data_IF_772778289104
#
_entry.id   IF_772778289104
#
_cell.length_a   1.000
_cell.length_b   1.000
_cell.length_c   1.000
_cell.angle_alpha   90.00
_cell.angle_beta   90.00
_cell.angle_gamma   90.00
#
_symmetry.space_group_name_H-M   'P 1'
#
loop_
_entity.id
_entity.type
_entity.pdbx_description
1 polymer ?
#
# COMPACT_ATOMS: atom_id res chain seq x y z
N UNK A 1 13.81 12.90 11.57
CA UNK A 1 12.71 12.50 12.39
C UNK A 1 11.53 13.04 11.83
N UNK A 2 10.52 12.75 12.19
CA UNK A 2 8.87 13.59 11.47
C UNK A 2 8.66 14.29 12.75
N UNK A 3 8.65 15.40 12.11
CA UNK A 3 8.08 16.68 13.21
C UNK A 3 6.38 16.84 13.96
N UNK A 4 6.09 16.29 12.57
CA UNK A 4 4.33 16.76 12.70
C UNK A 4 3.37 17.48 11.53
N UNK A 5 2.39 17.66 11.58
CA UNK A 5 2.70 18.61 10.55
C UNK A 5 2.90 20.20 10.85
N UNK A 6 2.81 21.02 9.96
CA UNK A 6 3.13 22.67 9.76
C UNK A 6 1.44 22.79 10.64
N UNK A 7 1.38 23.54 11.36
CA UNK A 7 0.31 24.67 12.55
C UNK A 7 -0.27 24.92 11.01
N UNK A 8 -1.69 25.30 10.99
CA UNK A 8 -2.88 25.30 10.10
C UNK A 8 -2.46 26.69 9.58
N UNK A 9 -1.76 27.84 10.07
CA UNK A 9 -1.65 29.05 9.62
C UNK A 9 -0.73 28.38 8.68
N UNK A 10 0.60 27.99 9.00
CA UNK A 10 1.49 27.66 8.21
C UNK A 10 1.42 26.91 6.95
N UNK A 11 0.17 26.23 7.15
CA UNK A 11 -0.35 25.42 5.47
C UNK A 11 -1.14 26.48 4.84
N UNK A 12 -1.91 27.28 5.33
CA UNK A 12 -3.14 28.44 4.95
C UNK A 12 -2.10 29.36 3.83
N UNK A 13 -1.25 29.83 4.55
CA UNK A 13 0.13 30.78 4.08
C UNK A 13 0.18 30.25 2.45
N UNK A 14 1.01 28.64 2.73
CA UNK A 14 1.51 28.34 1.28
C UNK A 14 0.31 28.38 0.22
N UNK A 15 -0.91 28.42 0.19
CA UNK A 15 -2.38 28.42 -0.86
C UNK A 15 -2.91 29.62 -1.04
N UNK A 16 -2.64 30.97 0.19
CA UNK A 16 -3.37 31.90 0.32
C UNK A 16 -2.23 33.27 -0.39
N UNK A 17 -0.41 32.64 -0.66
CA UNK A 17 0.20 33.57 -0.46
C UNK A 17 0.24 34.63 -1.75
N UNK A 18 -0.24 33.94 -2.98
CA UNK A 18 -0.54 34.51 -4.04
C UNK A 18 -2.14 35.15 -4.47
N UNK A 19 -3.09 35.22 -3.01
CA UNK A 19 -4.33 35.65 -3.98
C UNK A 19 -5.04 36.70 -3.14
N UNK A 20 -5.61 37.56 -3.23
CA UNK A 20 -5.65 39.01 -3.01
C UNK A 20 -6.37 39.17 -1.73
N UNK A 21 -7.20 37.59 -1.54
CA UNK A 21 -8.09 38.16 -0.77
C UNK A 21 -7.66 37.45 0.71
N UNK A 22 -7.21 36.38 0.82
CA UNK A 22 -6.85 35.46 2.26
C UNK A 22 -7.23 34.43 2.78
N UNK A 23 -8.59 33.91 1.70
CA UNK A 23 -9.95 33.38 2.40
C UNK A 23 -9.81 32.02 2.02
N UNK A 24 -8.91 31.19 1.61
CA UNK A 24 -8.45 30.03 1.46
C UNK A 24 -8.48 29.35 2.84
N UNK A 25 -9.39 28.62 3.15
CA UNK A 25 -9.09 28.00 4.18
C UNK A 25 -8.83 25.92 4.21
N UNK A 26 -7.92 25.79 4.99
CA UNK A 26 -7.31 24.13 5.08
C UNK A 26 -8.72 23.73 5.51
N UNK A 27 -8.98 22.38 4.70
CA UNK A 27 -10.22 21.42 5.24
C UNK A 27 -10.02 20.98 6.23
N UNK A 28 -10.95 20.70 7.08
CA UNK A 28 -10.99 19.80 8.02
C UNK A 28 -10.07 18.34 7.94
N UNK A 29 -10.15 17.93 7.13
CA UNK A 29 -9.19 16.69 6.86
C UNK A 29 -9.15 16.77 5.83
N UNK A 30 -8.30 15.65 5.41
CA UNK A 30 -7.31 15.42 3.86
C UNK A 30 -8.10 14.02 3.89
N UNK A 31 -8.10 14.17 2.05
CA UNK A 31 -9.08 12.66 1.34
C UNK A 31 -7.78 11.63 1.03
N UNK A 32 -6.91 12.84 0.79
CA UNK A 32 -5.43 11.87 0.75
C UNK A 32 -3.98 11.63 1.83
N UNK A 33 -3.69 10.77 1.68
CA UNK A 33 -2.46 11.04 2.70
C UNK A 33 -1.65 12.44 2.18
N UNK A 34 -1.59 13.05 3.61
CA UNK A 34 -0.60 14.04 3.68
C UNK A 34 0.95 13.70 2.97
N UNK A 35 1.08 12.39 3.36
CA UNK A 35 2.62 11.97 3.46
C UNK A 35 2.64 10.82 2.64
N UNK A 36 3.49 10.65 1.65
CA UNK A 36 3.81 9.40 1.48
C UNK A 36 5.43 8.76 1.83
N UNK A 37 5.37 7.87 2.00
CA UNK A 37 6.84 7.20 2.08
C UNK A 37 7.54 6.81 1.06
N UNK A 38 8.80 7.09 0.58
CA UNK A 38 9.38 6.98 -0.61
C UNK A 38 10.11 5.77 -0.40
N UNK A 39 10.72 5.07 -1.03
CA UNK A 39 11.71 4.08 -1.15
C UNK A 39 12.50 3.67 -2.41
N UNK A 40 13.96 4.62 -2.35
CA UNK A 40 14.44 4.21 -3.19
C UNK A 40 15.34 3.10 -3.66
N UNK A 41 15.07 2.21 -4.99
CA UNK A 41 15.74 0.86 -5.32
C UNK A 41 16.54 0.99 -6.35
N UNK A 42 17.17 1.93 -6.48
CA UNK A 42 18.26 2.25 -7.08
C UNK A 42 19.62 1.34 -6.66
N UNK A 43 19.98 1.48 -5.47
CA UNK A 43 20.52 0.64 -4.83
C UNK A 43 20.35 -1.25 -5.34
N UNK A 44 22.11 -1.79 -4.98
CA UNK A 44 22.17 -2.93 -4.66
C UNK A 44 20.98 -3.81 -3.74
N UNK A 45 20.66 -5.06 -3.72
CA UNK A 45 19.78 -5.46 -2.42
C UNK A 45 20.41 -5.50 -1.47
N UNK A 46 21.57 -5.82 -1.68
CA UNK A 46 22.78 -5.97 0.18
C UNK A 46 22.29 -4.45 0.64
N UNK A 47 23.02 -3.67 -0.29
CA UNK A 47 22.66 -2.53 0.55
C UNK A 47 21.80 -1.67 0.99
N UNK A 48 20.37 -1.78 0.41
CA UNK A 48 19.29 -2.20 0.69
C UNK A 48 18.71 -2.84 2.22
N UNK A 49 18.77 -4.15 2.07
CA UNK A 49 18.65 -4.63 3.74
C UNK A 49 19.39 -4.09 4.65
N UNK A 50 20.95 -3.79 4.00
CA UNK A 50 21.97 -3.03 5.31
C UNK A 50 21.16 -1.67 5.86
N UNK A 51 20.41 -0.83 4.65
CA UNK A 51 20.03 0.18 5.44
C UNK A 51 18.51 0.44 5.91
N UNK A 52 18.07 -0.95 6.12
CA UNK A 52 16.68 -1.20 6.68
C UNK A 52 17.04 -1.35 8.33
N UNK A 53 15.77 -1.20 9.78
CA UNK A 53 15.80 -1.42 10.77
C UNK A 53 15.94 -2.57 10.75
N UNK A 54 17.13 -2.98 12.14
CA UNK A 54 17.39 -4.46 12.11
C UNK A 54 16.23 -5.89 12.11
N UNK A 55 14.80 -5.50 12.13
CA UNK A 55 13.90 -6.18 12.62
C UNK A 55 13.47 -6.79 11.34
N UNK A 56 14.02 -5.95 10.19
CA UNK A 56 13.19 -6.25 8.72
C UNK A 56 14.18 -6.87 7.87
N UNK A 57 15.59 -7.13 7.78
CA UNK A 57 16.11 -7.93 7.19
C UNK A 57 16.14 -9.54 7.83
N UNK A 58 15.87 -9.52 9.50
CA UNK A 58 15.49 -10.74 9.93
C UNK A 58 14.68 -11.27 9.86
N UNK A 59 13.74 -10.54 9.50
CA UNK A 59 11.75 -10.63 9.21
C UNK A 59 11.87 -11.73 7.84
N UNK A 60 12.52 -11.09 6.78
CA UNK A 60 12.95 -11.66 5.12
C UNK A 60 13.35 -12.94 5.15
N UNK A 61 14.36 -12.70 5.41
CA UNK A 61 15.03 -14.13 6.03
C UNK A 61 14.62 -15.35 6.77
N UNK A 62 13.83 -14.86 7.49
CA UNK A 62 12.84 -15.74 8.65
C UNK A 62 11.64 -16.31 7.80
N UNK A 63 11.16 -15.83 7.02
CA UNK A 63 9.97 -16.00 5.92
C UNK A 63 10.49 -16.71 4.73
N UNK A 64 11.92 -16.32 4.49
CA UNK A 64 12.07 -17.22 3.14
C UNK A 64 12.62 -18.59 3.91
N UNK A 65 13.13 -18.89 5.00
CA UNK A 65 13.37 -20.26 5.96
C UNK A 65 12.30 -20.97 6.28
N UNK A 66 10.89 -19.83 6.31
CA UNK A 66 9.85 -20.77 6.43
C UNK A 66 9.25 -21.31 5.07
N UNK A 67 9.64 -20.99 3.87
CA UNK A 67 8.92 -21.76 3.04
C UNK A 67 7.57 -20.52 2.43
N UNK A 68 7.77 -19.15 2.66
CA UNK A 68 6.50 -18.32 2.49
C UNK A 68 6.80 -17.79 1.17
N UNK A 69 5.98 -18.56 0.03
CA UNK A 69 6.14 -17.94 -1.50
C UNK A 69 5.22 -16.50 -1.55
N UNK A 70 5.82 -15.58 -2.69
CA UNK A 70 4.88 -15.05 -3.46
C UNK A 70 4.59 -15.45 -4.52
N UNK A 71 3.17 -15.11 -5.24
CA UNK A 71 2.91 -15.04 -6.46
C UNK A 71 2.36 -14.20 -7.04
N UNK A 72 2.49 -13.70 -8.63
CA UNK A 72 1.43 -12.65 -9.11
C UNK A 72 0.47 -12.97 -9.90
N UNK A 73 -0.66 -12.31 -9.29
CA UNK A 73 -2.28 -12.84 -10.12
C UNK A 73 -2.49 -11.68 -10.46
N UNK A 74 -3.74 -12.04 -11.70
CA UNK A 74 -4.37 -10.80 -12.37
C UNK A 74 -6.15 -11.22 -11.35
N UNK A 75 -6.94 -11.15 -12.20
CA UNK A 75 -8.30 -11.22 -11.46
C UNK A 75 -8.97 -12.56 -10.74
N UNK A 76 -7.77 -13.59 -11.44
CA UNK A 76 -7.67 -14.84 -10.47
C UNK A 76 -7.93 -15.14 -9.03
N UNK A 77 -6.80 -14.11 -8.82
CA UNK A 77 -6.55 -13.89 -7.29
C UNK A 77 -7.42 -12.92 -6.49
N UNK A 78 -8.66 -12.35 -6.95
CA UNK A 78 -9.48 -11.76 -6.57
C UNK A 78 -9.86 -12.23 -5.12
N UNK A 79 -10.61 -13.17 -5.56
CA UNK A 79 -11.32 -13.87 -4.12
C UNK A 79 -10.49 -14.30 -2.94
N UNK A 80 -9.36 -14.45 -3.65
CA UNK A 80 -8.32 -14.63 -2.41
C UNK A 80 -8.20 -13.29 -1.17
N UNK A 81 -8.00 -12.23 -1.58
CA UNK A 81 -7.79 -11.21 -1.75
C UNK A 81 -8.68 -10.71 -0.92
N UNK A 82 -9.96 -11.12 -1.13
CA UNK A 82 -11.55 -10.51 -0.66
C UNK A 82 -11.17 -11.15 0.58
N UNK A 83 -10.87 -12.31 0.82
CA UNK A 83 -11.09 -13.13 2.17
C UNK A 83 -10.11 -12.57 2.83
N UNK A 84 -8.85 -12.18 2.85
CA UNK A 84 -7.90 -11.85 3.78
C UNK A 84 -8.38 -10.10 3.77
N UNK A 85 -8.81 -9.56 3.06
CA UNK A 85 -9.31 -7.96 3.77
C UNK A 85 -10.50 -8.06 4.11
N UNK A 86 -11.39 -8.79 4.26
CA UNK A 86 -12.49 -9.19 4.96
C UNK A 86 -12.07 -9.27 6.16
N UNK A 87 -10.93 -9.68 6.75
CA UNK A 87 -10.47 -10.07 7.94
C UNK A 87 -9.54 -9.17 8.37
N UNK A 88 -9.12 -8.21 7.52
CA UNK A 88 -8.08 -6.98 7.66
C UNK A 88 -9.15 -5.81 8.71
N UNK A 89 -10.37 -5.69 7.24
CA UNK A 89 -11.00 -4.49 7.56
C UNK A 89 -12.22 -4.91 9.26
N UNK A 90 -12.44 -6.42 9.17
CA UNK A 90 -13.09 -6.85 10.50
C UNK A 90 -11.43 -5.99 11.88
N UNK A 91 -10.96 -6.64 11.82
CA UNK A 91 -9.44 -5.97 12.70
C UNK A 91 -9.31 -4.61 13.38
N UNK A 92 -9.58 -4.04 11.88
CA UNK A 92 -9.24 -2.22 12.27
C UNK A 92 -10.50 -1.42 11.95
N UNK A 93 -11.92 -2.42 11.87
CA UNK A 93 -12.97 -1.58 12.24
C UNK A 93 -12.96 -0.74 10.81
N UNK A 94 -12.73 -1.12 9.74
CA UNK A 94 -12.97 -0.63 8.42
C UNK A 94 -14.15 -0.83 8.24
N UNK A 95 -14.90 0.43 7.46
CA UNK A 95 -16.14 -0.07 6.67
C UNK A 95 -16.07 -0.53 5.43
N UNK A 96 -16.45 -1.79 5.12
CA UNK A 96 -16.09 -2.74 3.88
C UNK A 96 -16.79 -1.99 2.81
N UNK A 97 -16.62 -1.00 2.10
CA UNK A 97 -17.51 -0.63 1.20
C UNK A 97 -16.77 -1.18 -0.63
N UNK A 98 -17.12 -3.41 -0.65
CA UNK A 98 -16.76 -3.68 -1.56
C UNK A 98 -16.52 -3.41 -2.88
N UNK A 99 -17.47 -2.52 -3.21
CA UNK A 99 -17.35 -1.70 -4.93
C UNK A 99 -16.20 -1.39 -4.96
N UNK A 100 -15.60 -0.57 -4.64
CA UNK A 100 -13.90 -0.30 -4.74
C UNK A 100 -13.13 -1.24 -5.37
N UNK A 101 -12.89 -2.16 -4.30
CA UNK A 101 -12.04 -3.33 -4.81
C UNK A 101 -12.25 -3.85 -6.23
N UNK A 102 -13.23 -3.83 -6.82
CA UNK A 102 -13.57 -4.46 -8.33
C UNK A 102 -13.36 -3.45 -9.01
N UNK A 103 -13.35 -1.99 -8.93
CA UNK A 103 -13.17 -1.22 -10.07
C UNK A 103 -11.42 -0.69 -10.19
N UNK A 104 -10.68 -1.10 -8.99
CA UNK A 104 -9.39 -0.90 -9.00
C UNK A 104 -8.80 -2.29 -9.84
N UNK A 105 -9.37 -3.18 -9.74
CA UNK A 105 -8.77 -4.81 -10.21
C UNK A 105 -9.47 -4.58 -11.83
N UNK A 106 -10.75 -3.63 -12.33
CA UNK A 106 -11.43 -3.98 -13.37
C UNK A 106 -10.85 -2.80 -14.31
N UNK A 107 -10.34 -1.62 -13.67
CA UNK A 107 -9.56 -0.50 -14.53
C UNK A 107 -8.66 -0.78 -15.01
N UNK A 108 -7.66 -2.14 -14.85
CA UNK A 108 -6.79 -2.44 -15.58
C UNK A 108 -7.33 -3.18 -16.86
N UNK A 109 -8.14 -3.58 -16.72
CA UNK A 109 -8.87 -4.95 -17.97
C UNK A 109 -9.43 -4.07 -19.10
N UNK A 110 -10.20 -2.44 -19.18
CA UNK A 110 -10.56 -1.76 -19.62
C UNK A 110 -9.64 -0.26 -20.76
N UNK A 111 -8.73 0.25 -19.84
CA UNK A 111 -8.30 1.16 -19.78
C UNK A 111 -6.76 1.67 -21.03
N UNK A 112 -6.54 1.77 -22.15
CA UNK A 112 -5.81 1.88 -22.97
C UNK A 112 -4.85 3.33 -22.68
N UNK A 113 -5.49 4.00 -21.84
CA UNK A 113 -4.81 5.38 -21.75
C UNK A 113 -4.12 5.42 -20.89
N UNK A 114 -3.59 4.75 -19.67
CA UNK A 114 -3.04 4.70 -18.35
C UNK A 114 -2.04 3.74 -18.12
N UNK A 115 -0.96 3.52 -18.56
CA UNK A 115 -0.27 2.33 -18.80
C UNK A 115 0.04 1.51 -17.56
N UNK A 116 -0.21 2.37 -16.33
CA UNK A 116 -0.11 1.44 -14.99
C UNK A 116 -0.26 -0.33 -14.84
N UNK A 117 1.07 -0.90 -14.86
CA UNK A 117 0.75 -2.24 -14.64
C UNK A 117 0.51 -2.71 -13.00
N UNK A 118 -0.79 -2.77 -12.81
CA UNK A 118 -1.35 -3.44 -11.81
C UNK A 118 -1.20 -4.66 -11.06
N UNK A 119 -0.31 -5.26 -9.86
CA UNK A 119 -0.25 -6.91 -10.23
C UNK A 119 -0.91 -6.95 -8.95
N UNK A 120 -1.73 -7.92 -8.56
CA UNK A 120 -1.51 -8.51 -7.15
C UNK A 120 -0.98 -9.66 -6.49
N UNK A 121 -0.30 -9.56 -5.76
CA UNK A 121 0.88 -10.11 -5.09
C UNK A 121 0.05 -10.89 -3.91
N UNK A 122 0.06 -12.26 -3.99
CA UNK A 122 -0.05 -12.96 -2.70
C UNK A 122 0.79 -13.68 -1.93
N UNK A 123 0.96 -13.57 -0.74
CA UNK A 123 1.79 -14.21 0.30
C UNK A 123 1.30 -15.54 0.59
N UNK A 124 2.01 -16.94 0.51
CA UNK A 124 1.01 -18.18 1.09
C UNK A 124 2.71 -18.82 1.53
N UNK A 125 1.93 -19.77 2.59
CA UNK A 125 2.69 -20.55 3.12
C UNK A 125 2.13 -22.28 3.02
N UNK A 126 2.61 -22.79 1.74
CA UNK A 126 1.99 -23.72 1.27
C UNK A 126 1.12 -22.95 0.40
N UNK A 127 -0.33 -23.68 0.72
CA UNK A 127 -1.86 -23.51 0.17
C UNK A 127 -2.26 -22.17 0.67
N UNK A 128 -2.20 -21.98 1.69
CA UNK A 128 -2.84 -21.01 2.87
C UNK A 128 -2.07 -19.58 2.73
N UNK A 129 -2.84 -18.82 1.96
CA UNK A 129 -2.88 -17.46 1.55
C UNK A 129 -2.70 -16.41 3.09
N UNK A 130 -2.00 -16.40 3.30
CA UNK A 130 -1.51 -15.71 4.74
C UNK A 130 -1.59 -13.43 4.50
N UNK A 131 -1.32 -13.02 3.32
CA UNK A 131 -1.36 -11.60 3.32
C UNK A 131 -1.36 -11.58 1.45
N UNK A 132 -1.73 -10.47 1.14
CA UNK A 132 -1.98 -9.95 -0.24
C UNK A 132 -1.23 -8.33 -0.51
N UNK A 133 -1.63 -7.79 -1.93
CA UNK A 133 -1.29 -6.84 -2.14
C UNK A 133 -1.28 -6.14 -3.52
N UNK A 134 -1.78 -4.95 -3.46
CA UNK A 134 -2.07 -4.52 -4.74
C UNK A 134 -0.69 -3.58 -5.08
N UNK A 135 0.09 -3.54 -6.07
CA UNK A 135 1.16 -3.10 -6.56
C UNK A 135 0.88 -2.39 -7.63
N UNK A 136 1.05 -1.41 -8.10
CA UNK A 136 0.64 -0.47 -9.11
C UNK A 136 2.27 0.05 -9.83
N UNK A 137 2.32 -0.39 -11.09
CA UNK A 137 3.71 0.13 -11.69
C UNK A 137 3.73 1.16 -12.57
N UNK A 138 4.01 2.25 -12.73
CA UNK A 138 3.95 3.23 -13.35
C UNK A 138 5.28 3.99 -13.89
N UNK A 139 5.98 4.23 -15.16
CA UNK A 139 7.38 4.55 -15.62
C UNK A 139 8.35 4.07 -14.55
N UNK A 140 8.74 4.82 -13.87
CA UNK A 140 10.15 4.07 -12.71
C UNK A 140 9.90 3.82 -11.20
N UNK A 141 8.27 3.91 -11.20
CA UNK A 141 7.86 3.96 -10.12
C UNK A 141 6.99 2.77 -9.87
N UNK A 142 6.88 1.97 -8.22
CA UNK A 142 6.26 0.90 -7.88
C UNK A 142 5.20 2.11 -7.00
N UNK A 143 3.72 1.12 -6.58
CA UNK A 143 3.26 1.87 -5.44
C UNK A 143 2.43 0.46 -5.03
N UNK A 144 2.25 0.82 -3.45
CA UNK A 144 1.93 -0.16 -2.79
C UNK A 144 0.39 0.54 -2.68
N UNK A 145 -0.98 0.17 -3.05
CA UNK A 145 -2.34 0.74 -2.91
C UNK A 145 -2.69 0.05 -1.53
N UNK A 146 -3.38 -1.10 -2.13
CA UNK A 146 -4.16 -1.82 -0.72
C UNK A 146 -3.55 -3.16 -0.40
N UNK A 147 -3.19 -3.67 1.06
CA UNK A 147 -2.83 -4.82 1.81
C UNK A 147 -3.71 -5.37 2.30
N UNK A 148 -3.74 -6.67 2.46
CA UNK A 148 -4.80 -7.31 3.28
C UNK A 148 -3.78 -8.37 3.80
N UNK A 149 -4.23 -8.57 4.95
CA UNK A 149 -3.70 -9.87 5.80
C UNK A 149 -4.71 -11.29 6.78
N UNK A 150 -3.99 -12.17 6.41
CA UNK A 150 -4.77 -13.12 7.28
C UNK A 150 -4.59 -12.67 8.82
N UNK A 151 -5.90 -12.86 10.24
CA UNK A 151 -5.39 -13.25 11.03
C UNK A 151 -5.03 -13.95 11.90
N UNK A 152 -4.01 -14.31 12.70
CA UNK A 152 -3.18 -15.15 12.79
C UNK A 152 -4.02 -16.75 13.04
N UNK A 153 -3.38 -17.60 12.56
CA UNK A 153 -3.30 -19.21 12.98
C UNK A 153 -1.93 -19.76 11.69
N UNK A 154 -1.24 -19.36 12.49
CA UNK A 154 0.17 -20.05 11.99
C UNK A 154 0.42 -20.77 13.81
N UNK A 155 -0.56 -21.91 14.07
CA UNK A 155 0.41 -22.26 14.74
C UNK A 155 1.81 -23.10 15.06
N UNK A 156 2.62 -22.95 15.04
CA UNK A 156 4.12 -23.51 14.67
C UNK A 156 3.98 -24.53 16.02
#
# INVERSE_FOLDING_TARGET
MWKGHPDISAQELRFNFNTENWKFKKAGSNILPAYTIYLDLSPDADTLLQCMKPKTPYNIRLAARKSVSVTSKGMEGRDTWHELYKETALRNRILNEMKYSEAVLAAKAQDRRSPADVRLLIVSYGDMPLAAMFLAITGSRGSSLYGALRLRRIVT
#
